data_IF_726014289570
#
_entry.id   IF_726014289570
#
_cell.length_a   1.000
_cell.length_b   1.000
_cell.length_c   1.000
_cell.angle_alpha   90.00
_cell.angle_beta   90.00
_cell.angle_gamma   90.00
#
_symmetry.space_group_name_H-M   'P 1'
#
loop_
_entity.id
_entity.type
_entity.pdbx_description
1 polymer ?
#
# COMPACT_ATOMS: atom_id res chain seq x y z
N UNK A 1 -33.20 14.13 11.22
CA UNK A 1 -32.90 13.00 10.19
C UNK A 1 -33.00 13.22 8.77
N UNK A 2 -31.83 13.97 7.85
CA UNK A 2 -31.44 14.48 7.21
C UNK A 2 -30.68 14.37 6.58
N UNK A 3 -29.47 14.48 7.54
CA UNK A 3 -27.96 14.09 7.62
C UNK A 3 -27.19 13.03 6.83
N UNK A 4 -27.82 11.53 7.17
CA UNK A 4 -27.24 10.58 7.05
C UNK A 4 -27.27 9.92 5.55
N UNK A 5 -27.39 10.61 4.66
CA UNK A 5 -27.86 9.90 3.54
C UNK A 5 -26.54 10.61 2.33
N UNK A 6 -25.42 11.37 3.32
CA UNK A 6 -24.42 11.37 2.25
C UNK A 6 -23.24 11.18 2.04
N UNK A 7 -22.89 10.55 3.38
CA UNK A 7 -21.76 9.74 3.15
C UNK A 7 -21.70 8.25 2.97
N UNK A 8 -22.66 7.19 1.84
CA UNK A 8 -23.05 5.88 1.85
C UNK A 8 -22.51 6.47 0.53
N UNK A 9 -22.12 7.73 -0.39
CA UNK A 9 -22.38 7.97 -1.12
C UNK A 9 -20.77 8.20 -2.11
N UNK A 10 -19.51 7.59 -1.28
CA UNK A 10 -18.26 8.17 -1.69
C UNK A 10 -17.67 6.52 -2.23
N UNK A 11 -18.39 5.76 -1.96
CA UNK A 11 -17.30 4.41 -2.03
C UNK A 11 -18.41 3.76 -3.64
N UNK A 12 -19.35 4.75 -4.58
CA UNK A 12 -20.00 3.63 -5.61
C UNK A 12 -19.78 4.61 -6.59
N UNK A 13 -19.87 6.00 -6.94
CA UNK A 13 -19.97 6.60 -8.01
C UNK A 13 -19.70 7.67 -8.04
N UNK A 14 -17.97 8.24 -9.05
CA UNK A 14 -17.76 8.90 -9.72
C UNK A 14 -18.53 8.95 -11.01
N UNK A 15 -19.24 10.05 -11.10
CA UNK A 15 -19.66 10.45 -12.16
C UNK A 15 -18.50 10.49 -13.70
N UNK A 16 -18.11 9.68 -14.51
CA UNK A 16 -18.00 10.38 -15.86
C UNK A 16 -17.95 11.53 -16.21
N UNK A 17 -16.94 12.38 -16.17
CA UNK A 17 -17.28 13.91 -16.20
C UNK A 17 -16.44 13.79 -18.35
N UNK A 18 -16.89 13.61 -19.11
CA UNK A 18 -16.25 13.73 -20.48
C UNK A 18 -16.29 15.23 -20.98
N UNK A 19 -15.15 15.59 -20.31
CA UNK A 19 -14.48 16.86 -21.18
C UNK A 19 -13.82 16.61 -22.64
N UNK A 20 -14.38 17.14 -23.44
CA UNK A 20 -13.80 17.02 -24.40
C UNK A 20 -12.94 18.68 -25.12
N UNK A 21 -11.65 18.09 -24.91
CA UNK A 21 -10.75 19.09 -25.53
C UNK A 21 -10.26 19.47 -26.40
N UNK A 22 -11.08 19.88 -27.36
CA UNK A 22 -10.48 20.14 -29.22
C UNK A 22 -8.97 20.46 -29.15
N UNK A 23 -8.19 19.60 -29.60
CA UNK A 23 -6.77 19.95 -29.76
C UNK A 23 -6.22 21.33 -31.06
N UNK A 24 -6.16 22.26 -31.03
CA UNK A 24 -5.46 23.14 -31.38
C UNK A 24 -4.26 23.10 -31.78
N UNK A 25 -3.69 22.94 -33.08
CA UNK A 25 -2.50 22.82 -33.51
C UNK A 25 -1.29 24.23 -32.90
N UNK A 26 -0.15 23.74 -32.74
CA UNK A 26 0.86 24.74 -32.48
C UNK A 26 1.90 24.90 -33.39
N UNK A 27 2.06 26.17 -33.85
CA UNK A 27 2.64 26.37 -34.72
C UNK A 27 4.21 26.46 -34.89
N UNK A 28 4.86 25.72 -36.39
CA UNK A 28 6.21 25.77 -37.00
C UNK A 28 7.18 26.40 -36.24
N UNK A 29 8.10 26.21 -35.77
CA UNK A 29 9.49 27.19 -35.66
C UNK A 29 10.87 26.85 -36.64
N UNK A 30 11.31 27.94 -37.39
CA UNK A 30 12.00 28.08 -38.02
C UNK A 30 13.80 27.26 -37.56
N UNK A 31 13.66 26.38 -39.11
CA UNK A 31 14.75 25.91 -39.45
C UNK A 31 16.07 27.14 -39.51
N UNK A 32 16.87 27.28 -38.85
CA UNK A 32 18.51 27.90 -39.14
C UNK A 32 19.10 27.05 -39.31
N UNK A 33 20.13 26.82 -40.27
CA UNK A 33 21.27 26.26 -40.54
C UNK A 33 22.24 27.25 -40.43
N UNK A 34 23.44 26.49 -39.33
CA UNK A 34 25.04 27.32 -39.49
C UNK A 34 26.10 26.62 -39.19
N UNK A 35 26.77 26.50 -40.71
CA UNK A 35 27.70 25.74 -40.61
C UNK A 35 29.04 26.63 -39.38
N UNK A 36 29.82 25.79 -38.92
CA UNK A 36 30.93 26.27 -38.45
C UNK A 36 31.48 25.24 -38.17
N UNK A 37 32.95 25.00 -38.79
CA UNK A 37 34.62 24.72 -38.80
C UNK A 37 34.54 23.66 -38.09
N UNK A 38 35.42 22.92 -38.58
CA UNK A 38 36.53 21.61 -37.54
C UNK A 38 38.05 22.59 -36.74
N UNK A 39 37.94 22.26 -35.66
CA UNK A 39 39.31 22.15 -34.82
C UNK A 39 39.96 21.11 -33.93
N UNK A 40 39.93 20.10 -34.63
CA UNK A 40 41.15 19.49 -33.73
C UNK A 40 41.23 19.73 -32.78
N UNK A 41 41.14 19.03 -31.50
CA UNK A 41 41.99 19.14 -30.00
C UNK A 41 41.85 17.66 -29.71
N UNK A 42 43.20 17.32 -29.30
CA UNK A 42 43.93 16.24 -29.35
C UNK A 42 42.83 15.33 -27.85
N UNK A 43 42.90 14.14 -27.69
CA UNK A 43 42.57 13.41 -27.13
C UNK A 43 43.09 12.61 -25.76
N UNK A 44 43.45 13.32 -24.81
CA UNK A 44 43.80 12.24 -23.65
C UNK A 44 43.10 10.91 -23.30
N UNK A 45 42.77 9.82 -23.96
CA UNK A 45 42.36 9.14 -23.45
C UNK A 45 43.53 7.92 -23.46
N UNK A 46 43.68 7.87 -22.19
CA UNK A 46 44.23 6.33 -21.41
C UNK A 46 44.33 6.47 -19.90
N UNK A 47 43.82 5.59 -19.53
CA UNK A 47 43.61 4.87 -18.12
C UNK A 47 42.09 5.44 -17.11
N UNK A 48 40.88 4.84 -18.16
CA UNK A 48 40.25 4.54 -16.71
C UNK A 48 40.03 2.66 -17.03
N UNK A 49 40.22 2.31 -15.59
CA UNK A 49 39.88 0.80 -15.35
C UNK A 49 38.84 0.48 -15.92
N UNK A 50 39.47 -0.61 -16.79
CA UNK A 50 37.70 -1.89 -17.56
C UNK A 50 36.97 -2.12 -16.37
N UNK A 51 36.04 -1.78 -17.11
CA UNK A 51 34.65 -2.02 -16.00
C UNK A 51 34.55 -3.46 -16.33
N UNK A 52 34.73 -3.56 -14.92
CA UNK A 52 34.83 -5.79 -15.11
C UNK A 52 33.26 -6.07 -15.66
N UNK A 53 33.45 -7.06 -16.69
CA UNK A 53 31.99 -7.49 -17.38
C UNK A 53 31.26 -8.08 -16.14
N UNK A 54 30.02 -7.04 -16.20
CA UNK A 54 29.14 -7.98 -15.16
C UNK A 54 28.71 -8.61 -16.33
N UNK A 55 28.50 -9.82 -15.98
CA UNK A 55 28.15 -11.12 -16.85
C UNK A 55 26.88 -10.89 -16.49
N UNK A 56 25.69 -10.29 -17.49
CA UNK A 56 24.43 -10.10 -17.24
C UNK A 56 24.29 -11.57 -17.68
N UNK A 57 23.14 -12.27 -16.85
CA UNK A 57 22.99 -13.84 -16.20
C UNK A 57 22.35 -13.91 -17.75
N UNK A 58 22.67 -15.37 -18.18
CA UNK A 58 21.82 -15.24 -19.35
C UNK A 58 20.53 -16.00 -19.29
N UNK A 59 19.89 -14.92 -19.77
CA UNK A 59 17.93 -15.10 -19.42
C UNK A 59 17.81 -16.68 -20.17
N UNK A 60 16.80 -17.42 -19.49
CA UNK A 60 16.53 -18.68 -19.68
C UNK A 60 15.15 -18.92 -19.54
N UNK A 61 14.54 -19.25 -20.38
CA UNK A 61 13.07 -19.78 -20.28
C UNK A 61 11.86 -19.06 -20.12
N UNK A 62 10.69 -19.05 -19.75
CA UNK A 62 9.35 -18.29 -19.54
C UNK A 62 9.39 -18.85 -18.03
N UNK A 63 8.70 -17.51 -17.28
CA UNK A 63 8.21 -17.40 -15.81
C UNK A 63 6.37 -16.59 -16.46
N UNK A 64 5.99 -17.95 -15.27
CA UNK A 64 4.22 -17.01 -14.99
C UNK A 64 4.14 -17.17 -14.23
N UNK A 65 3.11 -16.42 -13.57
CA UNK A 65 2.30 -16.29 -12.45
C UNK A 65 0.93 -15.56 -12.36
N UNK A 66 0.52 -16.22 -11.23
CA UNK A 66 -0.91 -15.51 -11.50
C UNK A 66 -1.07 -14.54 -10.14
N UNK A 67 -1.65 -13.66 -9.92
CA UNK A 67 -1.19 -12.65 -8.31
C UNK A 67 -2.99 -12.56 -8.47
N UNK A 68 -3.48 -13.00 -6.86
CA UNK A 68 -4.94 -13.08 -6.63
C UNK A 68 -4.80 -12.41 -5.66
N UNK A 69 -5.56 -11.07 -5.71
CA UNK A 69 -5.58 -10.17 -4.68
C UNK A 69 -6.88 -9.19 -4.90
N UNK A 70 -6.57 -8.49 -3.79
CA UNK A 70 -7.61 -7.15 -3.30
C UNK A 70 -6.93 -5.93 -4.48
N UNK A 71 -7.83 -4.64 -3.77
CA UNK A 71 -7.12 -3.54 -3.91
C UNK A 71 -5.96 -3.31 -3.99
N UNK A 72 -4.67 -4.01 -3.77
CA UNK A 72 -3.63 -3.41 -3.37
C UNK A 72 -2.57 -4.73 -4.55
N UNK A 73 -3.44 -5.97 -4.80
CA UNK A 73 -2.45 -6.32 -6.01
C UNK A 73 -3.37 -5.53 -7.26
N UNK A 74 -4.41 -5.27 -6.87
CA UNK A 74 -5.26 -4.64 -8.39
C UNK A 74 -4.38 -2.68 -9.02
N UNK A 75 -3.62 -2.71 -7.99
CA UNK A 75 -3.11 -1.09 -7.94
C UNK A 75 -3.86 0.26 -7.36
N UNK A 76 -5.10 -0.20 -6.57
CA UNK A 76 -6.01 0.95 -6.43
C UNK A 76 -4.91 2.31 -5.89
N UNK A 77 -5.48 3.41 -6.31
CA UNK A 77 -4.95 4.90 -5.90
C UNK A 77 -3.77 5.11 -6.72
N UNK A 78 -3.25 4.32 -7.73
CA UNK A 78 -1.84 4.43 -8.76
C UNK A 78 -2.99 5.52 -10.05
N UNK A 79 -1.64 6.21 -10.86
CA UNK A 79 -2.09 7.03 -11.67
C UNK A 79 -2.20 5.82 -12.77
N UNK A 80 -1.51 5.39 -13.38
CA UNK A 80 -1.73 4.24 -14.28
C UNK A 80 -1.36 2.57 -13.66
N UNK A 81 -2.07 1.88 -13.35
CA UNK A 81 -2.35 0.98 -12.38
C UNK A 81 -1.65 -0.58 -13.35
N UNK A 82 -1.67 -0.50 -14.74
CA UNK A 82 -1.35 -1.07 -15.79
C UNK A 82 -0.07 -1.36 -15.48
N UNK A 83 0.64 -0.76 -15.33
CA UNK A 83 2.44 0.01 -15.50
C UNK A 83 3.02 -0.29 -13.88
N UNK A 84 2.10 0.42 -13.17
CA UNK A 84 2.98 0.94 -11.88
C UNK A 84 2.68 0.00 -10.50
N UNK A 85 1.26 -0.85 -10.95
CA UNK A 85 1.31 -2.17 -9.92
C UNK A 85 2.68 -2.94 -9.72
N UNK A 86 2.75 -3.60 -8.42
CA UNK A 86 3.71 -4.61 -7.87
C UNK A 86 3.71 -5.45 -9.22
N UNK A 87 2.53 -5.90 -9.74
CA UNK A 87 2.93 -7.32 -10.55
C UNK A 87 3.01 -6.85 -12.40
N UNK A 88 3.28 -5.53 -12.18
CA UNK A 88 3.77 -5.12 -13.85
C UNK A 88 4.89 -4.64 -13.53
N UNK A 89 5.60 -4.19 -12.46
CA UNK A 89 6.94 -4.05 -12.35
C UNK A 89 8.23 -5.41 -11.87
N UNK A 90 6.81 -6.14 -11.47
CA UNK A 90 7.55 -7.47 -11.35
C UNK A 90 8.14 -8.24 -12.28
N UNK A 91 7.34 -7.91 -13.19
CA UNK A 91 7.36 -8.66 -15.08
C UNK A 91 8.31 -7.59 -15.38
N UNK A 92 8.16 -6.87 -15.53
CA UNK A 92 9.45 -5.65 -16.08
C UNK A 92 10.95 -6.23 -15.44
N UNK A 93 11.08 -5.90 -14.21
CA UNK A 93 12.11 -6.65 -13.59
C UNK A 93 12.83 -8.14 -13.55
N UNK A 94 12.01 -9.11 -13.56
CA UNK A 94 12.11 -10.38 -14.38
C UNK A 94 12.35 -10.75 -15.66
N UNK A 95 12.02 -9.65 -16.16
CA UNK A 95 12.38 -9.71 -18.22
C UNK A 95 14.22 -9.54 -18.08
N UNK A 96 15.23 -9.35 -16.74
CA UNK A 96 16.00 -9.60 -17.06
C UNK A 96 16.60 -10.63 -16.74
N UNK A 97 15.16 -11.95 -16.54
CA UNK A 97 16.56 -13.04 -15.79
C UNK A 97 15.50 -14.16 -16.86
N UNK A 98 14.44 -13.51 -17.47
CA UNK A 98 13.85 -15.11 -18.36
C UNK A 98 13.40 -14.35 -19.72
N UNK A 99 13.67 -15.07 -20.56
CA UNK A 99 12.94 -14.57 -21.90
C UNK A 99 11.81 -14.48 -21.88
N UNK A 100 10.75 -14.95 -21.03
CA UNK A 100 9.35 -14.20 -21.21
C UNK A 100 8.44 -14.12 -19.81
N UNK A 101 8.03 -13.52 -20.07
CA UNK A 101 7.04 -12.93 -18.43
C UNK A 101 6.51 -12.92 -18.98
N UNK A 102 5.25 -13.77 -18.04
CA UNK A 102 3.75 -13.30 -18.24
C UNK A 102 3.05 -13.70 -16.64
N UNK A 103 2.94 -12.64 -16.29
CA UNK A 103 1.67 -12.29 -15.09
C UNK A 103 0.55 -11.49 -15.39
N UNK A 104 -0.58 -12.92 -14.97
CA UNK A 104 -1.53 -12.60 -14.98
C UNK A 104 -2.25 -12.02 -13.87
N UNK A 105 -3.33 -10.71 -13.84
CA UNK A 105 -3.28 -9.84 -12.47
C UNK A 105 -4.76 -9.95 -12.08
N UNK A 106 -5.61 -10.90 -11.18
CA UNK A 106 -7.28 -10.97 -10.56
C UNK A 106 -7.45 -10.46 -9.24
N UNK A 107 -6.49 -9.05 -9.10
CA UNK A 107 -6.72 -8.14 -7.95
C UNK A 107 -8.15 -7.41 -8.27
N UNK A 108 -8.73 -7.32 -7.02
CA UNK A 108 -10.16 -6.80 -7.12
C UNK A 108 -10.59 -6.08 -5.97
N UNK A 109 -10.47 -4.87 -6.10
CA UNK A 109 -11.00 -3.98 -4.83
C UNK A 109 -12.08 -4.91 -3.67
N UNK A 110 -11.66 -4.33 -2.70
CA UNK A 110 -12.51 -4.74 -1.38
C UNK A 110 -12.45 -6.59 -0.95
N UNK A 111 -11.72 -6.88 -2.14
CA UNK A 111 -12.25 -8.49 -1.71
C UNK A 111 -11.78 -9.31 -0.45
N UNK A 112 -12.03 -9.77 -0.02
CA UNK A 112 -12.11 -10.30 1.21
C UNK A 112 -11.63 -12.21 1.02
N UNK A 113 -11.30 -12.96 1.83
CA UNK A 113 -10.50 -14.01 1.58
C UNK A 113 -11.81 -14.73 1.09
N UNK A 114 -12.73 -14.83 1.62
CA UNK A 114 -14.20 -15.57 1.97
C UNK A 114 -14.38 -15.58 0.37
N UNK A 115 -14.27 -14.10 -0.65
CA UNK A 115 -14.64 -13.53 -1.46
C UNK A 115 -13.92 -14.19 -2.60
N UNK A 116 -12.22 -14.22 -2.42
CA UNK A 116 -11.67 -15.27 -2.99
C UNK A 116 -11.44 -16.36 -3.18
N UNK A 117 -11.93 -17.55 -2.47
CA UNK A 117 -12.47 -18.48 -2.41
C UNK A 117 -13.31 -18.93 -3.07
N UNK A 118 -14.51 -18.03 -2.95
CA UNK A 118 -15.46 -18.23 -3.96
C UNK A 118 -15.26 -18.02 -5.19
N UNK A 119 -14.25 -17.41 -5.47
CA UNK A 119 -14.17 -17.06 -7.01
C UNK A 119 -12.99 -18.32 -7.38
N UNK A 120 -12.27 -18.97 -6.72
CA UNK A 120 -11.39 -20.01 -6.86
C UNK A 120 -12.33 -21.00 -7.02
N UNK A 121 -13.20 -21.33 -6.48
CA UNK A 121 -14.51 -22.73 -6.94
C UNK A 121 -15.07 -22.17 -7.71
N UNK A 122 -15.65 -20.90 -8.47
CA UNK A 122 -16.63 -20.84 -9.28
C UNK A 122 -16.40 -20.21 -10.66
N UNK A 123 -15.27 -19.57 -10.75
CA UNK A 123 -14.66 -19.10 -11.85
C UNK A 123 -12.89 -18.81 -11.32
N UNK A 124 -12.10 -20.09 -11.51
CA UNK A 124 -11.18 -20.30 -11.60
C UNK A 124 -10.27 -19.25 -12.17
N UNK A 125 -9.34 -18.78 -12.60
CA UNK A 125 -8.31 -18.65 -13.61
C UNK A 125 -7.82 -19.39 -14.20
N UNK A 126 -7.56 -19.71 -15.23
CA UNK A 126 -7.24 -21.01 -15.75
C UNK A 126 -5.65 -20.79 -15.77
N UNK A 127 -4.88 -19.93 -15.89
CA UNK A 127 -3.44 -19.84 -15.83
C UNK A 127 -2.89 -20.50 -14.83
N UNK A 128 -3.67 -20.32 -13.76
CA UNK A 128 -3.54 -21.27 -12.58
C UNK A 128 -2.87 -22.63 -12.87
N UNK A 129 -3.44 -23.13 -13.84
CA UNK A 129 -2.94 -24.80 -14.46
C UNK A 129 -1.48 -24.86 -15.15
N UNK A 130 -1.16 -24.10 -15.42
CA UNK A 130 0.15 -24.37 -16.19
C UNK A 130 1.38 -23.07 -15.82
N UNK A 131 1.26 -22.07 -14.49
CA UNK A 131 1.53 -21.05 -13.65
C UNK A 131 2.63 -21.62 -12.61
N UNK A 132 4.04 -21.00 -12.89
CA UNK A 132 5.31 -21.38 -12.09
C UNK A 132 4.84 -21.03 -10.65
N UNK A 133 3.84 -19.97 -10.52
CA UNK A 133 4.01 -19.63 -8.86
C UNK A 133 2.12 -18.62 -9.04
N UNK A 134 1.76 -18.98 -7.86
CA UNK A 134 0.47 -18.18 -7.28
C UNK A 134 1.25 -17.40 -6.11
N UNK A 135 0.98 -16.07 -6.73
CA UNK A 135 0.88 -14.77 -5.28
C UNK A 135 -0.05 -14.71 -5.11
N UNK A 136 -0.76 -14.41 -3.32
CA UNK A 136 -1.87 -14.20 -2.64
C UNK A 136 -1.70 -13.03 -2.26
N UNK A 137 -2.18 -11.93 -2.50
CA UNK A 137 -2.67 -10.81 -1.48
C UNK A 137 -3.46 -10.33 -0.88
N UNK A 138 -4.20 -11.37 0.26
CA UNK A 138 -5.16 -11.11 1.17
C UNK A 138 -5.65 -10.92 2.25
N UNK A 139 -6.42 -10.10 3.13
CA UNK A 139 -6.26 -10.15 4.38
C UNK A 139 -6.64 -8.91 4.68
N UNK A 140 -6.55 -7.56 4.41
CA UNK A 140 -6.74 -6.42 4.57
C UNK A 140 -7.70 -5.85 4.85
N UNK A 141 -8.86 -6.57 3.84
CA UNK A 141 -10.52 -6.29 3.62
C UNK A 141 -10.93 -7.42 4.99
N UNK A 142 -10.32 -8.32 5.51
CA UNK A 142 -11.18 -9.24 6.41
C UNK A 142 -11.32 -7.65 8.00
N UNK A 143 -10.30 -7.08 7.53
CA UNK A 143 -10.46 -6.00 8.85
C UNK A 143 -11.62 -4.58 8.40
N UNK A 144 -11.29 -4.44 7.30
CA UNK A 144 -11.46 -3.51 6.72
C UNK A 144 -13.58 -3.23 6.47
N UNK A 145 -14.50 -4.57 6.03
CA UNK A 145 -15.14 -4.38 6.18
C UNK A 145 -16.59 -4.75 7.81
N UNK A 146 -15.08 -4.53 8.96
CA UNK A 146 -15.75 -4.28 10.23
C UNK A 146 -15.79 -2.49 10.35
N UNK A 147 -15.91 -1.62 9.27
CA UNK A 147 -15.59 -0.01 9.39
C UNK A 147 -16.39 0.56 10.39
N UNK A 148 -17.03 0.15 11.10
CA UNK A 148 -18.30 1.28 11.94
C UNK A 148 -17.66 2.00 13.07
N UNK A 149 -16.68 1.17 13.52
CA UNK A 149 -15.97 1.64 14.38
C UNK A 149 -14.65 2.11 14.29
N UNK A 150 -13.75 1.94 13.06
CA UNK A 150 -12.62 2.34 12.47
C UNK A 150 -13.44 3.84 11.31
N UNK A 151 -14.45 3.24 11.47
CA UNK A 151 -14.72 4.87 10.60
C UNK A 151 -15.33 5.96 11.65
N UNK A 152 -15.98 5.65 12.96
CA UNK A 152 -16.17 6.52 14.47
C UNK A 152 -14.94 7.11 14.11
N UNK A 153 -13.42 6.45 14.36
CA UNK A 153 -12.09 6.79 14.75
C UNK A 153 -12.13 8.02 13.99
N UNK A 154 -11.97 7.67 12.66
CA UNK A 154 -11.70 8.24 11.45
C UNK A 154 -12.61 9.72 11.38
N UNK A 155 -13.79 9.55 10.94
CA UNK A 155 -14.53 10.91 11.51
C UNK A 155 -14.18 11.50 12.67
N UNK A 156 -14.03 11.15 13.96
CA UNK A 156 -13.34 12.13 14.88
C UNK A 156 -12.24 13.14 14.46
N UNK A 157 -11.48 11.96 14.00
CA UNK A 157 -9.99 12.35 13.29
C UNK A 157 -10.06 13.40 12.06
N UNK A 158 -10.94 13.35 11.60
CA UNK A 158 -11.08 14.42 10.77
C UNK A 158 -12.13 15.59 11.25
N UNK A 159 -12.65 15.57 12.64
CA UNK A 159 -13.29 16.69 13.32
C UNK A 159 -12.18 18.07 13.66
N UNK A 160 -11.20 17.43 13.49
CA UNK A 160 -10.11 18.22 14.34
C UNK A 160 -9.52 19.40 13.28
N UNK A 161 -10.34 20.64 14.66
CA UNK A 161 -10.02 22.24 13.58
C UNK A 161 -8.84 22.41 13.68
N UNK A 162 -8.53 22.58 11.84
CA UNK A 162 -7.21 23.35 11.89
C UNK A 162 -6.88 24.51 12.18
N UNK A 163 -7.38 25.29 12.76
CA UNK A 163 -7.15 26.08 13.46
C UNK A 163 -7.11 26.59 15.08
N UNK A 164 -7.32 24.97 15.35
CA UNK A 164 -6.87 24.72 16.95
C UNK A 164 -5.50 23.99 16.70
N UNK A 165 -4.57 23.45 16.14
CA UNK A 165 -3.79 23.24 14.83
C UNK A 165 -2.99 24.03 14.91
N UNK A 166 -3.20 25.01 14.10
CA UNK A 166 -2.38 25.98 13.70
C UNK A 166 -2.21 27.06 15.18
N UNK A 167 -3.21 27.59 15.59
CA UNK A 167 -3.37 28.20 17.26
C UNK A 167 -2.23 27.17 17.75
N UNK A 168 -1.88 26.15 18.24
CA UNK A 168 -1.02 25.36 18.96
C UNK A 168 0.07 25.24 18.65
N UNK A 169 0.55 25.30 17.38
CA UNK A 169 2.46 25.76 16.85
C UNK A 169 2.33 27.25 17.14
N UNK A 170 1.41 27.85 17.22
CA UNK A 170 1.19 29.64 16.95
C UNK A 170 2.09 30.17 18.61
N UNK A 171 1.04 29.55 19.30
CA UNK A 171 1.29 29.99 20.94
C UNK A 171 2.21 28.92 21.78
N UNK A 172 2.72 27.64 21.11
CA UNK A 172 3.06 26.51 22.00
C UNK A 172 4.71 26.88 22.74
N UNK A 173 5.28 28.03 21.89
CA UNK A 173 6.58 28.53 22.37
C UNK A 173 6.89 29.32 23.67
N UNK A 174 6.04 30.53 23.69
CA UNK A 174 6.49 31.05 24.97
C UNK A 174 4.95 32.11 24.83
N UNK A 175 3.41 31.77 25.25
CA UNK A 175 3.09 32.28 25.40
C UNK A 175 2.27 33.34 26.14
N UNK A 176 2.16 34.49 26.34
CA UNK A 176 1.52 35.65 27.36
C UNK A 176 0.54 36.24 27.03
N UNK A 177 0.27 36.35 27.95
CA UNK A 177 -1.92 37.29 28.43
C UNK A 177 -2.65 36.02 27.56
N UNK A 178 -3.26 36.64 27.20
CA UNK A 178 -4.66 36.06 26.41
C UNK A 178 -3.97 34.97 25.47
N UNK A 179 -2.96 34.79 24.89
CA UNK A 179 -2.04 33.79 24.44
C UNK A 179 -2.08 32.21 24.87
N UNK A 180 -2.23 32.40 26.46
CA UNK A 180 -2.10 31.51 27.22
C UNK A 180 -3.50 30.47 27.07
N UNK A 181 -4.55 31.63 27.35
CA UNK A 181 -6.13 30.87 27.07
C UNK A 181 -6.33 30.24 25.89
N UNK A 182 -5.76 30.97 24.39
CA UNK A 182 -5.97 30.16 23.37
C UNK A 182 -5.15 29.01 23.06
N UNK A 183 -3.76 28.74 23.91
CA UNK A 183 -3.19 27.54 23.24
C UNK A 183 -4.10 26.39 24.27
N UNK A 184 -4.23 26.80 25.58
CA UNK A 184 -5.20 26.11 26.21
C UNK A 184 -6.32 25.34 25.47
N UNK A 185 -7.02 26.53 24.95
CA UNK A 185 -8.62 25.55 24.49
C UNK A 185 -7.44 24.96 23.15
N UNK A 186 -6.81 25.04 22.34
CA UNK A 186 -6.09 24.53 21.51
C UNK A 186 -5.44 23.29 22.07
N UNK A 187 -4.85 22.87 23.01
CA UNK A 187 -4.68 21.44 23.85
C UNK A 187 -5.91 20.62 23.86
N UNK A 188 -6.33 20.99 24.81
CA UNK A 188 -8.00 21.00 24.84
C UNK A 188 -8.68 20.22 23.71
N UNK A 189 -9.02 21.34 23.08
CA UNK A 189 -9.45 20.30 21.66
C UNK A 189 -8.33 19.74 20.64
N UNK A 190 -7.78 19.59 20.56
CA UNK A 190 -6.79 18.55 20.16
C UNK A 190 -7.02 17.30 21.37
N UNK A 191 -6.58 17.40 22.36
CA UNK A 191 -6.64 16.23 23.24
C UNK A 191 -7.76 15.42 23.54
N UNK A 192 -9.30 16.16 23.30
CA UNK A 192 -10.36 15.67 23.19
C UNK A 192 -10.64 15.00 21.50
N UNK A 193 -10.21 14.92 20.57
CA UNK A 193 -10.27 14.66 19.83
C UNK A 193 -9.16 13.38 19.21
N UNK A 194 -7.86 13.01 20.17
CA UNK A 194 -7.00 12.26 20.12
C UNK A 194 -7.86 11.03 21.01
N UNK A 195 -7.95 11.22 22.21
CA UNK A 195 -8.97 10.70 22.98
C UNK A 195 -9.97 9.84 22.71
N UNK A 196 -10.60 10.14 21.58
CA UNK A 196 -12.01 9.72 21.12
C UNK A 196 -11.58 8.98 20.47
N UNK A 197 -10.58 9.44 19.19
CA UNK A 197 -9.43 8.44 18.34
C UNK A 197 -9.33 7.40 18.96
N UNK A 198 -8.32 6.91 20.08
CA UNK A 198 -8.00 6.13 20.90
C UNK A 198 -8.90 5.09 21.33
N UNK A 199 -9.97 6.01 22.45
CA UNK A 199 -11.45 5.32 23.04
C UNK A 199 -11.59 4.28 21.98
N UNK A 200 -12.34 4.68 20.59
CA UNK A 200 -12.44 3.98 19.78
C UNK A 200 -11.71 2.33 19.10
N UNK A 201 -10.35 2.59 19.32
CA UNK A 201 -9.31 2.12 18.47
C UNK A 201 -9.18 0.55 19.85
N UNK A 202 -9.55 1.27 21.14
CA UNK A 202 -9.34 0.86 22.65
C UNK A 202 -10.65 -0.29 22.81
N UNK A 203 -11.92 0.40 22.07
CA UNK A 203 -12.77 -0.47 22.29
C UNK A 203 -12.72 -2.31 22.86
N UNK A 204 -13.91 -2.40 23.51
CA UNK A 204 -13.45 -4.44 23.34
C UNK A 204 -14.53 -4.83 21.85
N UNK A 205 -14.94 -3.82 21.53
CA UNK A 205 -16.22 -4.11 19.95
C UNK A 205 -14.60 -4.41 19.25
N UNK A 206 -13.93 -3.32 18.92
CA UNK A 206 -12.72 -3.20 17.85
C UNK A 206 -11.92 -4.51 18.52
N UNK A 207 -10.89 -4.69 19.74
CA UNK A 207 -10.28 -5.87 19.75
C UNK A 207 -11.21 -7.27 19.69
N UNK A 208 -12.67 -6.72 19.35
CA UNK A 208 -12.98 -8.92 19.05
C UNK A 208 -13.27 -8.58 17.98
N UNK A 209 -13.31 -7.54 17.02
CA UNK A 209 -13.09 -7.46 15.65
C UNK A 209 -12.09 -7.73 15.00
N UNK A 210 -10.90 -7.29 15.26
CA UNK A 210 -9.59 -7.80 14.53
C UNK A 210 -8.97 -9.01 14.83
N UNK A 211 -9.78 -9.59 16.29
CA UNK A 211 -9.43 -10.93 16.41
C UNK A 211 -10.06 -11.54 15.56
N UNK A 212 -11.05 -11.90 15.45
CA UNK A 212 -12.18 -12.36 14.67
C UNK A 212 -11.85 -12.41 13.33
N UNK A 213 -11.06 -11.23 12.78
CA UNK A 213 -10.63 -10.94 11.47
C UNK A 213 -9.19 -11.87 11.40
N UNK A 214 -8.86 -11.98 12.17
CA UNK A 214 -7.36 -13.17 12.52
C UNK A 214 -7.91 -14.38 12.01
N UNK A 215 -8.85 -15.02 12.82
CA UNK A 215 -9.43 -16.61 13.17
C UNK A 215 -10.38 -16.54 11.63
N UNK A 216 -10.89 -15.65 10.95
CA UNK A 216 -11.89 -16.06 9.69
C UNK A 216 -10.07 -16.17 9.06
N UNK A 217 -9.44 -15.21 8.80
CA UNK A 217 -8.45 -15.69 7.86
C UNK A 217 -7.30 -17.09 7.90
N UNK A 218 -7.27 -17.46 9.06
CA UNK A 218 -7.47 -18.56 10.39
C UNK A 218 -7.47 -19.73 8.96
N UNK A 219 -9.05 -19.80 9.13
CA UNK A 219 -10.30 -20.69 8.32
C UNK A 219 -10.43 -20.56 6.91
N UNK A 220 -9.64 -19.70 6.47
CA UNK A 220 -9.61 -19.10 5.03
C UNK A 220 -8.57 -19.44 4.37
N UNK A 221 -7.54 -19.88 5.00
CA UNK A 221 -6.02 -19.88 3.99
C UNK A 221 -5.93 -21.39 3.62
N UNK A 222 -6.28 -22.46 4.65
CA UNK A 222 -5.99 -23.95 4.27
C UNK A 222 -7.05 -24.05 3.29
N UNK A 223 -8.34 -23.62 2.88
CA UNK A 223 -9.09 -23.42 1.94
C UNK A 223 -8.90 -23.16 0.35
N UNK A 224 -8.36 -21.98 0.59
CA UNK A 224 -7.90 -20.90 -0.42
C UNK A 224 -6.35 -22.11 -1.35
N UNK A 225 -5.48 -22.08 -0.54
CA UNK A 225 -4.28 -23.20 -0.61
C UNK A 225 -4.83 -24.67 -1.11
N UNK A 226 -6.19 -25.26 -0.65
CA UNK A 226 -6.40 -26.12 -1.43
C UNK A 226 -7.26 -25.96 -2.44
N UNK A 227 -8.09 -25.02 -2.79
CA UNK A 227 -8.23 -24.81 -4.32
C UNK A 227 -7.38 -24.69 -5.16
N UNK A 228 -5.95 -23.66 -5.13
CA UNK A 228 -4.70 -23.87 -5.94
C UNK A 228 -4.28 -25.03 -6.16
N UNK A 229 -4.06 -25.88 -4.93
CA UNK A 229 -3.55 -27.19 -5.03
C UNK A 229 -4.21 -27.90 -5.98
N UNK A 230 -5.62 -27.80 -6.17
CA UNK A 230 -6.54 -28.97 -6.63
C UNK A 230 -6.23 -28.68 -8.71
N UNK A 231 -5.96 -27.18 -8.61
CA UNK A 231 -6.01 -26.32 -10.49
C UNK A 231 -4.50 -27.12 -10.57
N UNK A 232 -3.54 -26.23 -9.77
CA UNK A 232 -1.94 -26.62 -9.88
C UNK A 232 -1.26 -27.05 -8.75
N UNK A 233 -0.96 -28.97 -8.51
CA UNK A 233 -0.42 -29.18 -7.71
C UNK A 233 1.24 -28.59 -7.59
N UNK A 234 1.74 -28.35 -8.86
CA UNK A 234 3.07 -27.82 -9.00
C UNK A 234 3.27 -26.39 -8.57
N UNK A 235 2.83 -25.49 -8.23
CA UNK A 235 2.94 -24.19 -8.07
C UNK A 235 3.26 -23.90 -6.80
N UNK A 236 4.41 -23.58 -7.05
CA UNK A 236 4.90 -22.16 -5.80
C UNK A 236 3.61 -21.47 -5.44
N UNK A 237 3.23 -21.59 -4.21
CA UNK A 237 2.66 -20.12 -3.73
C UNK A 237 3.38 -19.45 -2.63
N UNK A 238 3.24 -18.27 -2.81
CA UNK A 238 3.59 -16.72 -2.42
C UNK A 238 2.15 -16.32 -1.74
N UNK A 239 2.34 -16.26 0.06
CA UNK A 239 1.57 -15.85 0.48
C UNK A 239 2.09 -14.21 1.56
N UNK A 240 1.64 -13.03 0.49
CA UNK A 240 2.35 -12.23 1.35
C UNK A 240 1.70 -11.50 3.06
N UNK A 241 2.50 -11.06 3.67
CA UNK A 241 2.18 -10.10 4.71
C UNK A 241 1.23 -8.84 4.75
N UNK A 242 0.12 -8.79 5.62
CA UNK A 242 -0.60 -6.80 5.37
C UNK A 242 0.44 -6.23 6.27
N UNK A 243 1.07 -5.58 5.71
CA UNK A 243 1.88 -4.14 6.08
C UNK A 243 0.94 -3.46 7.13
N UNK A 244 1.43 -2.26 8.23
CA UNK A 244 0.77 -1.55 8.94
C UNK A 244 0.62 0.15 7.83
N UNK A 245 -0.54 0.09 7.54
CA UNK A 245 -0.61 1.48 6.96
C UNK A 245 -0.76 2.72 7.38
N UNK A 246 -0.55 2.86 8.93
CA UNK A 246 0.05 3.75 9.64
C UNK A 246 0.63 3.98 10.37
N UNK A 247 2.09 2.65 10.15
CA UNK A 247 3.15 3.53 10.29
C UNK A 247 3.71 5.05 10.54
N UNK A 248 4.16 5.19 11.89
CA UNK A 248 4.51 6.52 12.21
C UNK A 248 4.16 7.61 11.98
N UNK A 249 2.25 7.40 12.67
CA UNK A 249 1.13 8.00 12.62
C UNK A 249 1.16 8.60 14.52
N UNK A 250 1.56 7.93 14.97
CA UNK A 250 1.71 8.14 16.66
C UNK A 250 1.89 9.57 16.62
N UNK A 251 1.19 10.34 17.33
CA UNK A 251 1.85 12.29 17.55
C UNK A 251 1.15 12.14 19.17
N UNK A 252 2.70 12.79 19.18
CA UNK A 252 2.35 13.08 20.41
C UNK A 252 2.87 14.81 20.51
N UNK A 253 2.57 15.71 21.09
CA UNK A 253 2.24 17.15 21.53
C UNK A 253 2.48 17.58 23.04
N UNK A 254 3.48 18.28 23.14
CA UNK A 254 3.80 19.29 24.07
C UNK A 254 2.60 20.00 25.03
N UNK A 255 2.14 19.85 26.24
CA UNK A 255 1.11 20.24 26.82
C UNK A 255 -0.46 19.95 26.47
N UNK A 256 -0.11 18.87 25.58
CA UNK A 256 -1.71 18.10 24.89
C UNK A 256 -1.76 16.81 26.04
N UNK A 257 -2.66 15.96 26.36
CA UNK A 257 -2.87 15.27 27.64
C UNK A 257 -3.24 13.99 27.26
N UNK A 258 -3.81 13.88 25.67
CA UNK A 258 -3.89 12.65 24.87
C UNK A 258 -3.02 12.80 23.60
N UNK A 259 -2.27 11.87 23.95
CA UNK A 259 -1.54 11.15 22.58
C UNK A 259 -2.26 10.33 21.03
N UNK A 260 -2.37 10.25 19.92
CA UNK A 260 -2.67 10.20 18.80
C UNK A 260 -2.11 8.49 18.59
N UNK A 261 -2.59 7.62 18.86
CA UNK A 261 -2.02 5.99 18.53
C UNK A 261 -1.94 5.27 17.54
N UNK A 262 -1.92 6.26 16.18
CA UNK A 262 -2.57 5.08 14.88
C UNK A 262 -1.79 4.34 14.22
N UNK A 263 -0.70 4.33 14.70
CA UNK A 263 0.58 3.32 14.03
C UNK A 263 0.45 1.87 15.46
N UNK A 264 0.21 2.43 16.44
CA UNK A 264 0.14 1.13 17.44
C UNK A 264 -0.87 0.67 17.44
N UNK A 265 -2.45 0.94 16.96
CA UNK A 265 -3.67 0.28 16.57
C UNK A 265 -3.12 -0.43 15.18
N UNK A 266 -2.80 -0.39 14.03
CA UNK A 266 -2.42 -0.44 12.85
C UNK A 266 -1.60 -2.01 12.93
N UNK A 267 -0.60 -1.64 14.14
CA UNK A 267 0.37 -2.67 14.07
C UNK A 267 -0.31 -4.09 15.06
N UNK A 268 -1.46 -3.43 16.06
CA UNK A 268 -1.80 -4.81 16.15
C UNK A 268 -2.82 -5.10 15.88
N UNK A 269 -3.30 -4.40 14.44
CA UNK A 269 -4.34 -4.70 13.81
C UNK A 269 -3.53 -5.64 13.00
N UNK A 270 -2.53 -5.23 12.06
CA UNK A 270 -1.96 -5.97 11.27
C UNK A 270 -1.21 -7.44 12.01
N UNK A 271 -0.85 -7.50 12.95
CA UNK A 271 -0.31 -8.61 13.65
C UNK A 271 -1.57 -9.55 13.88
N UNK A 272 -2.68 -9.25 13.78
CA UNK A 272 -3.86 -10.56 14.02
C UNK A 272 -4.00 -11.28 12.94
N UNK A 273 -3.96 -10.60 11.69
CA UNK A 273 -3.98 -10.71 10.56
C UNK A 273 -2.59 -11.80 9.93
N UNK A 274 -1.02 -11.12 10.16
CA UNK A 274 -0.28 -11.98 10.01
C UNK A 274 -0.05 -13.02 10.47
N UNK A 275 -0.07 -13.45 11.97
CA UNK A 275 -0.09 -14.42 12.65
C UNK A 275 -0.59 -15.89 12.08
N UNK A 276 -1.65 -15.72 11.63
CA UNK A 276 -2.28 -16.98 10.70
C UNK A 276 -1.63 -17.54 9.80
N UNK A 277 -1.04 -16.33 8.30
CA UNK A 277 -0.73 -16.36 7.71
C UNK A 277 1.23 -17.07 7.96
N UNK A 278 1.36 -16.65 8.67
CA UNK A 278 3.37 -17.29 9.28
C UNK A 278 2.70 -18.36 9.69
N UNK A 279 2.15 -18.80 10.31
CA UNK A 279 1.50 -19.67 11.25
C UNK A 279 1.64 -21.33 10.60
N UNK A 280 0.57 -21.10 8.74
CA UNK A 280 -0.11 -22.04 8.48
C UNK A 280 1.05 -22.23 7.60
N UNK A 281 2.01 -21.57 7.58
CA UNK A 281 2.82 -21.79 6.23
C UNK A 281 3.50 -22.76 6.18
N UNK A 282 4.40 -23.49 6.89
CA UNK A 282 4.67 -24.61 6.64
C UNK A 282 4.05 -25.80 6.53
N UNK A 283 2.77 -26.04 7.26
CA UNK A 283 2.16 -26.70 7.19
C UNK A 283 1.19 -26.91 6.02
N UNK A 284 1.04 -26.00 5.17
CA UNK A 284 0.22 -26.04 3.74
C UNK A 284 1.28 -25.64 2.44
N UNK A 285 2.32 -25.71 2.95
CA UNK A 285 3.38 -25.70 1.91
C UNK A 285 3.40 -24.43 0.74
N UNK A 286 3.40 -23.29 1.45
CA UNK A 286 3.43 -22.12 1.00
C UNK A 286 4.73 -21.18 1.78
N UNK A 287 5.31 -20.09 0.44
CA UNK A 287 5.56 -19.27 1.33
C UNK A 287 5.55 -18.37 1.80
N UNK A 288 6.35 -17.27 3.19
CA UNK A 288 5.74 -16.09 3.50
C UNK A 288 6.46 -15.51 2.53
N UNK A 289 5.50 -13.90 2.15
CA UNK A 289 6.53 -12.57 1.52
C UNK A 289 6.47 -11.51 2.54
N UNK A 290 7.68 -11.50 3.14
CA UNK A 290 7.36 -10.59 4.10
C UNK A 290 7.01 -9.06 4.24
N UNK A 291 6.25 -8.41 3.66
CA UNK A 291 6.21 -7.12 3.58
C UNK A 291 5.58 -6.41 4.52
N UNK A 292 5.16 -6.76 5.84
CA UNK A 292 5.28 -5.87 6.55
C UNK A 292 6.45 -6.02 7.45
N UNK A 293 7.55 -6.76 7.40
CA UNK A 293 8.72 -6.63 8.02
C UNK A 293 9.57 -5.68 7.14
N UNK A 294 9.49 -5.66 5.73
CA UNK A 294 10.09 -4.17 5.20
C UNK A 294 9.48 -3.01 4.92
N UNK A 295 8.03 -3.21 4.85
CA UNK A 295 7.79 -1.63 5.19
C UNK A 295 8.01 -0.69 6.41
N UNK A 296 8.21 -1.99 7.15
CA UNK A 296 8.66 -1.13 8.96
C UNK A 296 9.98 -1.20 8.71
N UNK A 297 10.32 -1.48 8.12
CA UNK A 297 12.49 -1.33 8.07
C UNK A 297 12.72 -0.88 6.86
N UNK A 298 11.69 -0.10 6.00
CA UNK A 298 11.93 0.72 5.07
C UNK A 298 12.84 2.14 5.66
N UNK A 299 11.87 2.50 6.19
CA UNK A 299 12.30 3.99 6.66
C UNK A 299 11.57 5.01 6.02
N UNK A 300 10.70 4.39 5.05
CA UNK A 300 10.50 5.25 3.53
C UNK A 300 8.57 5.48 3.75
N UNK A 301 8.00 6.46 3.45
CA UNK A 301 6.78 6.16 3.03
C UNK A 301 6.31 6.23 1.66
N UNK A 302 5.45 4.92 1.94
CA UNK A 302 5.67 3.83 1.27
C UNK A 302 3.95 3.58 0.96
N UNK A 303 2.90 4.74 1.61
CA UNK A 303 1.11 4.15 1.92
C UNK A 303 1.10 6.28 1.82
N UNK A 304 0.23 5.81 0.82
CA UNK A 304 -1.16 7.10 1.03
C UNK A 304 -1.81 7.72 2.37
N UNK A 305 -1.66 6.74 3.19
CA UNK A 305 -2.21 6.97 4.62
C UNK A 305 -0.84 8.35 5.50
N UNK A 306 -1.34 9.21 5.77
CA UNK A 306 -0.41 10.30 6.21
C UNK A 306 -0.87 11.23 6.94
N UNK A 307 0.17 12.01 8.34
CA UNK A 307 -0.66 13.20 8.93
C UNK A 307 0.44 14.05 8.51
N UNK A 308 -0.06 15.37 8.80
CA UNK A 308 1.08 16.85 8.22
C UNK A 308 0.21 17.68 9.46
N UNK A 309 1.11 17.70 10.55
CA UNK A 309 0.48 18.87 11.41
C UNK A 309 0.91 20.52 10.84
N UNK A 310 1.55 21.24 10.13
CA UNK A 310 1.70 22.05 9.56
C UNK A 310 2.57 22.35 8.51
N UNK A 311 1.45 22.47 6.98
CA UNK A 311 -0.05 22.64 7.33
C UNK A 311 -0.25 21.38 7.82
N UNK A 312 -1.77 21.60 8.71
CA UNK A 312 -2.50 20.23 9.04
C UNK A 312 -3.40 19.39 7.90
N UNK A 313 -2.96 18.51 7.34
CA UNK A 313 -3.60 17.61 6.58
C UNK A 313 -3.50 15.82 7.14
N UNK A 314 -4.02 15.68 6.59
CA UNK A 314 -4.05 13.91 7.25
C UNK A 314 -5.11 12.99 6.00
N UNK A 315 -4.67 11.83 5.86
CA UNK A 315 -5.03 11.13 4.90
C UNK A 315 -5.27 9.63 5.39
N UNK A 316 -6.45 8.92 5.60
CA UNK A 316 -6.15 7.71 6.19
C UNK A 316 -6.43 6.45 4.89
N UNK A 317 -6.03 6.85 3.68
CA UNK A 317 -6.11 5.77 2.44
C UNK A 317 -4.96 5.00 2.80
N UNK A 318 -5.49 3.42 3.08
CA UNK A 318 -4.15 2.63 3.20
C UNK A 318 -3.44 2.19 2.54
N UNK A 319 -3.97 2.12 1.18
CA UNK A 319 -3.53 1.53 0.14
C UNK A 319 -1.68 1.94 -0.21
N UNK A 320 -1.00 1.30 -0.52
CA UNK A 320 0.62 1.78 -0.79
C UNK A 320 0.66 2.71 -2.28
N UNK A 321 1.91 3.83 -1.85
CA UNK A 321 2.00 4.64 -2.79
C UNK A 321 2.31 3.76 -4.37
N UNK A 322 2.93 4.63 -5.31
CA UNK A 322 3.92 4.09 -6.41
C UNK A 322 5.62 3.35 -5.71
N UNK A 323 5.80 3.76 -4.69
CA UNK A 323 7.06 3.58 -4.23
C UNK A 323 6.89 2.01 -3.23
N UNK A 324 6.14 2.28 -2.12
CA UNK A 324 5.22 0.80 -2.14
C UNK A 324 5.38 -0.11 -2.95
N UNK A 325 4.60 0.38 -3.85
CA UNK A 325 4.42 -1.15 -5.07
C UNK A 325 5.99 -1.48 -5.67
N UNK A 326 7.09 -0.43 -5.62
CA UNK A 326 8.27 -1.01 -6.10
C UNK A 326 8.66 -1.69 -5.16
N UNK A 327 8.47 -1.56 -3.54
CA UNK A 327 9.18 -2.48 -2.65
C UNK A 327 8.74 -3.61 -2.66
N UNK A 328 7.27 -4.02 -2.70
CA UNK A 328 6.70 -5.13 -3.25
C UNK A 328 7.55 -5.67 -3.98
N UNK A 329 7.10 -5.47 -5.39
CA UNK A 329 7.85 -5.94 -6.55
C UNK A 329 9.16 -6.38 -6.49
N UNK A 330 9.91 -5.31 -5.65
CA UNK A 330 11.70 -5.95 -5.05
C UNK A 330 11.26 -6.77 -4.62
N UNK A 331 10.29 -6.96 -3.44
CA UNK A 331 10.66 -8.65 -2.27
C UNK A 331 10.33 -9.10 -2.92
N UNK A 332 9.25 -9.41 -3.96
CA UNK A 332 9.04 -10.84 -5.12
C UNK A 332 10.35 -10.90 -5.90
N UNK A 333 10.44 -10.24 -6.34
CA UNK A 333 11.63 -10.33 -7.55
C UNK A 333 12.99 -10.96 -6.88
N UNK A 334 13.78 -10.73 -5.42
CA UNK A 334 14.45 -11.09 -5.23
C UNK A 334 14.38 -12.61 -4.72
N UNK A 335 12.90 -12.98 -3.78
CA UNK A 335 12.35 -14.31 -3.31
C UNK A 335 12.51 -14.96 -4.88
N UNK A 336 11.94 -14.58 -6.25
CA UNK A 336 12.10 -15.38 -7.02
C UNK A 336 13.04 -15.73 -8.02
N UNK A 337 14.28 -15.23 -7.59
CA UNK A 337 15.47 -15.19 -8.75
C UNK A 337 16.42 -15.50 -7.68
N UNK A 338 15.94 -15.62 -6.12
CA UNK A 338 17.49 -15.93 -5.21
C UNK A 338 18.18 -15.44 -4.82
N UNK A 339 18.28 -13.85 -5.14
CA UNK A 339 19.24 -12.76 -5.13
C UNK A 339 19.00 -12.05 -4.20
N UNK A 340 20.09 -12.22 -3.13
CA UNK A 340 20.00 -11.55 -1.88
C UNK A 340 20.97 -10.83 -1.92
#
# INVERSE_FOLDING_TARGET
MKKLLVLLLFFSIMPFSLFACGVEPSPEAPTESENRSEEEKSDPTSDLPAINDVSVPERSGSFKAVVLGDSIARGYGLESPESMRYSALMAESLGAFYETVDISNYGVDGRTGVELLEFLKTDPPKEINDCDCVIISIGGNNILQMLDTAQTAFNALMELDPKAVADYFKYAVAPEGEEKDKLAYACDAISSVFGAVNAAFESETFNSLITDAGKRLEEEIPLIVAEIRKLNPNAKIYFQTVYNPYKGMNVSLKEVDEQLKLDDYGERSVACLNAPIEALSEELGYEVVPVWTEFDESGKDLVNAGISLLPFDISVDPHPNWQGHELIAKIYCDIITEVK
#
